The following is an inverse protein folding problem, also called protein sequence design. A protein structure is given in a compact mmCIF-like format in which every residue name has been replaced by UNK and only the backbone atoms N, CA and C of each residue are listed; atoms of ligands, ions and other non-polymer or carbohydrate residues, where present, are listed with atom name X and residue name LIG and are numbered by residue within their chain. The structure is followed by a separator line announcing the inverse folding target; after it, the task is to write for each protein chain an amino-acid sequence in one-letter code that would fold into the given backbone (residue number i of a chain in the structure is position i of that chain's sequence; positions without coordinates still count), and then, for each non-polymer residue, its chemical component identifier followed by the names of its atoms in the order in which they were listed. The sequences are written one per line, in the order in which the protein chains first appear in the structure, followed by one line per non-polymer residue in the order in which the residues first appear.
data_IF_225925555765
#
_entry.id   IF_225925555765
#
_cell.length_a   1.000
_cell.length_b   1.000
_cell.length_c   1.000
_cell.angle_alpha   90.00
_cell.angle_beta   90.00
_cell.angle_gamma   90.00
#
_symmetry.space_group_name_H-M   'P 1'
#
loop_
_entity.id
_entity.type
_entity.pdbx_description
1 polymer ?
#
# COMPACT_ATOMS: atom_id res chain seq x y z
N UNK A 1 -13.48 -12.27 9.26
CA UNK A 1 -13.74 -13.84 9.43
C UNK A 1 -12.34 -14.50 8.59
N UNK A 2 -11.09 -15.28 9.13
CA UNK A 2 -10.36 -15.84 8.22
C UNK A 2 -10.72 -16.83 6.81
N UNK A 3 -10.03 -17.07 6.28
CA UNK A 3 -10.18 -17.94 5.38
C UNK A 3 -8.81 -19.17 5.34
N UNK A 4 -9.04 -20.48 5.04
CA UNK A 4 -8.77 -21.42 5.55
C UNK A 4 -7.20 -21.09 4.95
N UNK A 5 -6.72 -20.75 3.88
CA UNK A 5 -5.36 -20.36 3.70
C UNK A 5 -4.75 -19.52 4.60
N UNK A 6 -5.39 -18.53 5.46
CA UNK A 6 -5.01 -17.56 6.40
C UNK A 6 -5.32 -18.12 7.66
N UNK A 7 -5.84 -19.16 8.30
CA UNK A 7 -5.40 -19.68 9.53
C UNK A 7 -4.31 -20.45 9.07
N UNK A 8 -3.73 -21.37 8.15
CA UNK A 8 -2.93 -22.63 7.50
C UNK A 8 -1.55 -21.67 7.78
N UNK A 9 -1.48 -19.91 7.34
CA UNK A 9 -0.30 -19.18 6.92
C UNK A 9 -0.19 -18.97 8.34
N UNK A 10 -1.26 -18.27 9.40
CA UNK A 10 -0.91 -18.05 10.89
C UNK A 10 -0.38 -19.33 11.72
N UNK A 11 -0.75 -20.23 11.53
CA UNK A 11 -0.33 -21.78 12.32
C UNK A 11 1.17 -21.83 11.91
N UNK A 12 1.37 -21.47 10.82
CA UNK A 12 3.15 -22.08 10.17
C UNK A 12 3.61 -21.00 10.26
N UNK A 13 3.67 -19.67 11.28
CA UNK A 13 4.00 -18.47 11.84
C UNK A 13 4.01 -18.26 13.00
N UNK A 14 4.51 -19.03 14.09
CA UNK A 14 4.46 -19.23 15.28
C UNK A 14 5.01 -17.93 15.96
N UNK A 15 6.44 -17.49 15.76
CA UNK A 15 6.96 -15.99 15.90
C UNK A 15 6.53 -14.81 15.69
N UNK A 16 5.42 -14.98 15.10
CA UNK A 16 4.04 -13.72 14.42
C UNK A 16 2.88 -13.49 15.50
N UNK A 17 3.17 -13.94 16.59
CA UNK A 17 1.93 -14.33 17.41
C UNK A 17 1.09 -13.14 17.33
N UNK A 18 0.82 -12.16 16.71
CA UNK A 18 -0.45 -11.07 16.23
C UNK A 18 -0.74 -11.28 14.94
N UNK A 19 -0.12 -12.16 13.99
CA UNK A 19 -0.90 -12.62 12.70
C UNK A 19 -2.16 -12.96 12.68
N UNK A 20 -2.86 -13.80 13.05
CA UNK A 20 -3.81 -13.90 13.01
C UNK A 20 -5.03 -13.34 13.38
N UNK A 21 -4.47 -11.69 14.59
CA UNK A 21 -5.32 -10.81 14.35
C UNK A 21 -5.34 -9.44 13.27
N UNK A 22 -4.09 -9.65 12.63
CA UNK A 22 -4.14 -8.73 12.06
C UNK A 22 -4.55 -9.48 9.93
N UNK A 23 -5.24 -10.35 10.19
CA UNK A 23 -5.63 -11.39 9.50
C UNK A 23 -7.59 -10.85 9.32
N UNK A 24 -7.47 -11.02 10.50
CA UNK A 24 -9.15 -10.93 10.66
C UNK A 24 -9.21 -9.48 11.63
N UNK A 25 -10.24 -8.90 10.99
CA UNK A 25 -10.86 -7.45 11.81
C UNK A 25 -11.54 -8.19 12.73
N UNK A 26 -12.62 -9.14 12.63
CA UNK A 26 -13.41 -9.54 13.65
C UNK A 26 -12.46 -9.57 14.41
N UNK A 27 -12.03 -10.55 14.59
CA UNK A 27 -11.20 -11.04 15.92
C UNK A 27 -9.72 -10.07 16.99
N UNK A 28 -10.22 -9.11 15.91
CA UNK A 28 -8.82 -7.58 15.81
C UNK A 28 -10.34 -6.33 17.08
N UNK A 29 -11.43 -6.57 16.66
CA UNK A 29 -12.32 -5.78 17.18
C UNK A 29 -12.30 -4.76 18.56
N UNK A 30 -11.78 -6.13 19.27
CA UNK A 30 -11.70 -5.92 20.85
C UNK A 30 -10.55 -5.06 20.94
N UNK A 31 -9.17 -4.98 20.08
CA UNK A 31 -8.33 -3.95 20.46
C UNK A 31 -8.59 -2.54 19.52
N UNK A 32 -9.71 -2.98 18.65
CA UNK A 32 -10.31 -1.66 17.78
C UNK A 32 -10.83 -0.81 18.98
N UNK A 33 -11.24 -1.81 19.43
CA UNK A 33 -12.34 -0.78 21.07
C UNK A 33 -11.40 -0.31 21.61
N UNK A 34 -10.30 -0.84 22.38
CA UNK A 34 -9.57 0.00 22.82
C UNK A 34 -9.01 1.45 22.27
N UNK A 35 -8.65 1.00 20.93
CA UNK A 35 -7.87 2.42 20.20
C UNK A 35 -9.16 3.31 19.71
N UNK A 36 -10.05 3.22 19.96
CA UNK A 36 -11.54 3.72 19.01
C UNK A 36 -12.09 4.83 20.66
N UNK A 37 -12.28 5.92 20.47
CA UNK A 37 -12.76 7.07 21.02
C UNK A 37 -13.66 6.48 21.94
N UNK A 38 -13.80 6.82 23.12
CA UNK A 38 -14.98 6.44 23.99
C UNK A 38 -16.63 6.84 23.07
N UNK A 39 -17.16 6.02 22.84
CA UNK A 39 -18.47 6.50 22.33
C UNK A 39 -18.46 5.81 20.77
N UNK A 40 -17.30 6.10 19.64
CA UNK A 40 -17.07 5.30 18.99
C UNK A 40 -16.95 3.44 18.75
N UNK A 41 -17.58 3.32 17.96
CA UNK A 41 -17.85 1.56 18.16
C UNK A 41 -18.03 1.36 16.43
N UNK A 42 -16.63 0.03 16.34
CA UNK A 42 -16.42 -0.45 15.06
C UNK A 42 -18.02 -1.21 14.46
N UNK A 43 -18.14 -0.91 13.09
CA UNK A 43 -19.63 -1.19 13.05
C UNK A 43 -18.66 -2.02 11.36
N UNK A 44 -18.13 -1.91 10.68
CA UNK A 44 -17.68 -2.87 9.53
C UNK A 44 -16.38 -3.06 9.69
N UNK A 45 -15.28 -3.61 9.21
CA UNK A 45 -14.08 -3.29 8.79
C UNK A 45 -13.72 -4.70 7.88
N UNK A 46 -12.87 -3.91 6.72
CA UNK A 46 -12.07 -5.32 6.09
C UNK A 46 -10.03 -5.18 5.77
N UNK A 47 -10.11 -6.07 5.94
CA UNK A 47 -8.49 -6.13 5.08
C UNK A 47 -8.34 -6.02 3.54
N UNK A 48 -7.69 -4.42 2.96
CA UNK A 48 -7.74 -3.68 1.89
C UNK A 48 -6.16 -4.09 1.54
N UNK A 49 -5.04 -4.54 2.10
CA UNK A 49 -3.68 -4.75 1.27
C UNK A 49 -3.35 -5.69 2.54
N UNK A 50 -2.31 -6.48 1.86
CA UNK A 50 -1.41 -7.44 2.32
C UNK A 50 0.13 -6.67 2.02
N UNK A 51 0.77 -6.93 3.01
CA UNK A 51 2.48 -7.35 2.74
C UNK A 51 2.94 -8.32 3.72
N UNK A 52 3.23 -9.52 3.25
CA UNK A 52 3.84 -10.37 4.32
C UNK A 52 5.38 -10.64 3.94
N UNK A 53 6.46 -10.83 4.98
CA UNK A 53 7.74 -11.40 5.31
C UNK A 53 7.69 -12.35 6.22
N UNK A 54 7.93 -13.49 5.41
CA UNK A 54 8.39 -14.64 6.71
C UNK A 54 8.96 -14.71 7.50
N UNK A 55 8.46 -14.74 8.57
CA UNK A 55 8.99 -14.74 10.00
C UNK A 55 9.65 -13.53 10.58
N UNK A 56 9.10 -12.86 9.68
CA UNK A 56 9.60 -11.35 10.14
C UNK A 56 8.37 -10.20 10.25
N UNK A 57 7.28 -10.09 9.61
CA UNK A 57 6.29 -9.01 10.08
C UNK A 57 5.04 -8.98 9.04
N UNK A 58 3.86 -9.19 9.03
CA UNK A 58 3.15 -9.09 8.23
C UNK A 58 2.20 -7.76 8.08
N UNK A 59 2.19 -6.66 7.23
CA UNK A 59 1.16 -5.75 7.09
C UNK A 59 -0.23 -5.67 6.86
N UNK A 60 -1.16 -5.71 7.72
CA UNK A 60 -2.79 -5.29 7.11
C UNK A 60 -2.99 -4.42 7.28
N UNK A 61 -3.57 -3.50 5.75
CA UNK A 61 -4.48 -2.29 5.29
C UNK A 61 -6.08 -2.71 5.84
N UNK A 62 -6.35 -1.61 6.56
CA UNK A 62 -7.46 -1.97 6.77
C UNK A 62 -8.64 -0.23 6.55
N UNK A 63 -9.90 -1.05 6.20
CA UNK A 63 -10.61 0.07 5.94
C UNK A 63 -11.86 -0.08 6.51
N UNK A 64 -12.17 1.22 7.54
CA UNK A 64 -12.81 0.55 8.96
C UNK A 64 -14.05 1.47 8.76
N UNK A 65 -15.61 1.20 9.21
CA UNK A 65 -16.88 1.63 9.13
C UNK A 65 -16.80 2.12 10.97
N UNK A 66 -16.87 3.19 11.73
CA UNK A 66 -17.26 3.65 12.64
C UNK A 66 -18.56 4.31 13.02
N UNK A 67 -19.02 4.33 13.94
CA UNK A 67 -20.16 4.50 14.37
C UNK A 67 -20.17 6.33 13.98
N UNK A 68 -18.52 7.00 14.18
CA UNK A 68 -18.41 8.36 13.78
C UNK A 68 -17.60 8.53 12.54
N UNK A 69 -17.94 7.33 11.64
CA UNK A 69 -17.77 7.09 10.39
C UNK A 69 -16.72 6.11 9.59
N UNK A 70 -15.69 6.84 8.73
CA UNK A 70 -14.94 5.70 7.58
C UNK A 70 -13.52 6.79 8.41
N UNK A 71 -12.67 5.49 8.43
CA UNK A 71 -11.50 5.45 8.91
C UNK A 71 -10.35 4.39 7.73
N UNK A 72 -9.54 4.97 7.65
CA UNK A 72 -7.95 3.94 7.09
C UNK A 72 -7.25 4.14 8.42
N UNK A 73 -7.12 2.91 8.53
CA UNK A 73 -5.59 2.08 9.47
C UNK A 73 -4.61 1.15 8.94
N UNK A 74 -4.20 0.47 9.74
CA UNK A 74 -3.33 -0.43 9.09
C UNK A 74 -2.47 -1.02 10.78
N UNK A 75 -2.55 -2.53 10.56
CA UNK A 75 -1.90 -3.29 11.68
C UNK A 75 -0.51 -3.73 10.80
N UNK A 76 0.07 -3.63 12.20
CA UNK A 76 1.81 -4.38 11.73
C UNK A 76 1.32 -5.63 12.53
N UNK A 77 1.97 -6.31 12.34
CA UNK A 77 2.00 -7.78 13.24
C UNK A 77 3.84 -8.39 12.98
N UNK A 78 4.90 -8.52 14.04
CA UNK A 78 5.66 -9.10 14.14
C UNK A 78 6.98 -9.59 14.76
N UNK A 79 7.58 -10.50 14.15
CA UNK A 79 8.43 -11.57 14.48
C UNK A 79 9.26 -11.30 15.69
N UNK A 80 10.35 -11.83 16.28
CA UNK A 80 10.99 -11.37 17.67
C UNK A 80 11.87 -10.50 17.48
N UNK A 81 12.34 -9.95 18.64
CA UNK A 81 13.61 -8.57 18.48
C UNK A 81 12.63 -7.36 17.87
N UNK A 82 11.46 -7.13 17.42
CA UNK A 82 10.53 -6.47 17.20
C UNK A 82 10.20 -4.64 17.91
N UNK A 83 10.60 -4.82 19.37
CA UNK A 83 10.43 -3.95 20.26
C UNK A 83 10.73 -2.50 20.17
N UNK A 84 12.14 -2.52 19.30
CA UNK A 84 12.40 -0.86 19.17
C UNK A 84 11.77 -0.64 17.73
N UNK A 85 10.93 -1.43 16.85
CA UNK A 85 9.89 -0.78 15.79
C UNK A 85 8.52 -0.73 16.86
N UNK A 86 8.05 -1.27 17.64
CA UNK A 86 6.35 -1.29 18.56
C UNK A 86 7.09 0.02 18.57
N UNK A 87 8.24 0.76 19.58
CA UNK A 87 8.42 1.42 20.33
C UNK A 87 8.53 2.98 19.63
N UNK A 88 9.14 3.17 18.24
CA UNK A 88 8.65 4.19 17.16
C UNK A 88 7.68 4.16 16.79
N UNK A 89 6.88 3.31 16.19
CA UNK A 89 5.19 3.47 16.10
C UNK A 89 4.49 4.42 17.66
N UNK A 90 4.87 3.50 18.19
CA UNK A 90 4.07 4.44 19.79
C UNK A 90 4.30 5.61 19.89
N UNK A 91 5.75 6.06 19.64
CA UNK A 91 6.31 7.45 19.20
C UNK A 91 5.52 8.27 18.74
N UNK A 92 5.85 7.88 17.13
CA UNK A 92 4.97 8.82 16.20
C UNK A 92 3.71 9.24 16.66
N UNK A 93 3.03 7.58 16.59
CA UNK A 93 1.39 7.93 16.69
C UNK A 93 0.59 8.67 18.46
N UNK A 94 2.04 8.89 19.75
CA UNK A 94 1.82 9.82 19.83
C UNK A 94 1.76 11.25 19.70
N UNK A 95 2.13 11.85 18.67
CA UNK A 95 2.26 13.09 18.11
C UNK A 95 1.59 13.20 17.30
N UNK A 96 0.64 12.28 16.85
CA UNK A 96 -0.83 12.42 16.06
C UNK A 96 -1.78 13.42 16.84
N UNK A 97 -2.52 14.27 16.43
CA UNK A 97 -3.53 15.20 16.93
C UNK A 97 -4.42 14.79 15.90
N UNK A 98 -4.32 14.67 14.96
CA UNK A 98 -5.88 14.98 13.93
C UNK A 98 -6.25 13.47 13.78
N UNK A 99 -5.67 12.12 13.82
CA UNK A 99 -6.37 10.69 13.94
C UNK A 99 -6.04 10.31 15.59
N UNK A 100 -6.34 8.57 15.29
CA UNK A 100 -6.29 8.08 16.64
C UNK A 100 -5.21 7.58 16.98
N UNK A 101 -3.56 7.97 16.54
CA UNK A 101 -2.86 7.42 16.68
C UNK A 101 -2.24 6.22 16.84
N UNK A 102 -1.97 5.52 17.37
CA UNK A 102 -1.23 4.35 17.58
C UNK A 102 -1.64 3.78 18.74
N UNK A 103 -2.14 2.22 18.48
CA UNK A 103 -2.40 1.15 19.55
C UNK A 103 -0.93 0.10 19.49
N UNK A 104 -0.78 -0.09 20.57
CA UNK A 104 0.53 -1.22 20.62
C UNK A 104 0.15 -2.24 21.64
N UNK A 105 0.00 -3.63 21.50
CA UNK A 105 0.14 -4.50 22.17
C UNK A 105 1.30 -5.35 22.27
N UNK A 106 2.06 -5.40 22.91
CA UNK A 106 3.23 -6.16 23.17
C UNK A 106 3.51 -7.33 23.65
N UNK A 107 2.07 -7.78 24.05
CA UNK A 107 2.15 -9.04 23.97
C UNK A 107 2.25 -9.87 22.42
N UNK A 108 1.17 -9.27 21.92
CA UNK A 108 1.03 -10.07 20.29
C UNK A 108 1.67 -9.45 19.79
N UNK A 109 3.01 -8.47 19.99
CA UNK A 109 4.44 -7.98 18.83
C UNK A 109 3.03 -6.87 17.95
N UNK A 110 1.94 -6.82 18.15
CA UNK A 110 1.21 -6.10 17.63
C UNK A 110 0.59 -4.38 17.24
N UNK A 111 0.99 -3.81 16.28
CA UNK A 111 0.75 -1.99 16.36
C UNK A 111 -0.87 -2.11 15.59
N UNK A 112 -2.18 -0.81 15.68
CA UNK A 112 -2.79 -0.77 15.10
C UNK A 112 -2.25 0.63 14.90
N UNK A 113 -2.27 1.20 13.87
CA UNK A 113 -2.03 2.80 13.33
C UNK A 113 -2.96 3.55 12.42
N UNK A 114 -3.09 4.71 13.03
CA UNK A 114 -3.91 5.61 11.78
C UNK A 114 -3.39 5.92 10.46
N UNK A 115 -3.65 5.92 9.68
CA UNK A 115 -3.24 6.66 8.30
C UNK A 115 -3.08 8.09 8.09
N UNK A 116 -3.56 8.72 9.40
CA UNK A 116 -2.49 10.08 9.87
C UNK A 116 -1.15 9.64 10.63
N UNK A 117 -1.10 8.51 11.53
CA UNK A 117 0.51 8.43 11.70
C UNK A 117 1.24 7.44 10.64
N UNK A 118 1.00 7.20 9.73
CA UNK A 118 1.92 6.72 9.09
C UNK A 118 2.90 8.01 8.29
N UNK A 119 3.99 7.70 9.00
CA UNK A 119 5.34 8.24 9.28
C UNK A 119 6.17 8.00 7.71
N UNK A 120 5.43 7.36 6.89
CA UNK A 120 6.12 7.18 5.78
C UNK A 120 5.69 7.97 4.34
N UNK A 121 4.43 8.30 5.01
CA UNK A 121 3.57 9.02 3.86
C UNK A 121 3.39 10.41 4.82
N UNK A 122 4.31 11.37 4.68
CA UNK A 122 4.36 12.70 5.88
C UNK A 122 3.00 13.66 5.51
N UNK A 123 2.67 13.74 3.77
CA UNK A 123 1.93 15.13 3.68
C UNK A 123 0.62 14.09 3.90
N UNK A 124 0.20 12.67 4.36
CA UNK A 124 -1.04 12.17 4.29
C UNK A 124 -2.08 12.57 5.80
N UNK A 125 -1.14 12.88 6.87
CA UNK A 125 -2.01 13.46 7.87
C UNK A 125 -2.73 14.93 7.89
N UNK A 126 -1.53 15.78 6.73
CA UNK A 126 -2.22 17.22 6.52
C UNK A 126 -3.26 17.13 5.36
N UNK A 127 -3.29 16.10 4.29
CA UNK A 127 -4.28 15.63 3.11
C UNK A 127 -5.40 15.58 4.13
N UNK A 128 -5.13 14.67 5.17
CA UNK A 128 -6.77 14.13 6.11
C UNK A 128 -7.34 14.99 6.79
N UNK A 129 -6.47 16.16 6.92
CA UNK A 129 -6.70 17.00 8.21
C UNK A 129 -7.52 18.35 7.50
N UNK A 130 -7.33 18.59 6.34
CA UNK A 130 -7.68 19.76 5.48
C UNK A 130 -9.07 19.67 4.85
N UNK A 131 -8.93 18.49 4.40
CA UNK A 131 -10.02 17.63 3.97
C UNK A 131 -11.63 16.82 3.89
N UNK A 132 -12.02 17.50 5.83
CA UNK A 132 -13.20 16.83 6.29
C UNK A 132 -14.19 17.04 5.48
N UNK A 133 -14.26 17.55 4.45
CA UNK A 133 -15.41 17.10 3.27
C UNK A 133 -15.12 16.69 1.48
N UNK A 134 -13.78 16.89 1.48
CA UNK A 134 -14.04 16.95 0.10
C UNK A 134 -12.90 15.86 -0.63
N UNK A 135 -12.32 15.11 0.53
CA UNK A 135 -11.33 13.90 -0.22
C UNK A 135 -12.30 12.41 0.06
N UNK A 136 -12.42 11.83 -1.00
CA UNK A 136 -12.55 10.26 -1.29
C UNK A 136 -11.15 9.58 -1.68
N UNK A 137 -10.94 8.90 -0.46
CA UNK A 137 -10.06 7.67 -0.22
C UNK A 137 -10.07 6.65 -1.17
N UNK A 138 -9.51 6.16 -2.52
CA UNK A 138 -9.10 5.37 -3.36
C UNK A 138 -8.70 4.07 -3.04
N UNK A 139 -7.33 4.51 -2.69
CA UNK A 139 -6.31 3.52 -2.11
C UNK A 139 -5.34 3.48 -1.36
N UNK A 140 -5.39 3.11 -0.47
CA UNK A 140 -4.36 2.79 0.52
C UNK A 140 -3.46 1.76 0.51
N UNK A 141 -2.04 2.04 0.45
CA UNK A 141 -1.29 1.14 0.47
C UNK A 141 -0.29 1.54 1.60
N UNK A 142 -0.35 0.72 3.24
CA UNK A 142 0.54 1.08 4.23
C UNK A 142 1.94 1.57 3.69
N UNK A 143 2.67 2.30 4.39
CA UNK A 143 3.45 2.70 3.94
C UNK A 143 4.60 2.79 2.85
N UNK A 144 3.32 2.99 1.94
CA UNK A 144 4.14 2.60 0.62
C UNK A 144 3.49 3.62 -0.32
N UNK A 145 2.11 3.52 -0.27
CA UNK A 145 1.35 4.92 -0.93
C UNK A 145 -0.29 5.01 -0.58
N UNK A 146 -0.60 6.40 -0.55
CA UNK A 146 -2.00 7.14 -0.51
C UNK A 146 -2.69 7.34 -1.58
N UNK A 147 -4.06 7.07 -2.13
CA UNK A 147 -4.47 7.89 -3.44
C UNK A 147 -6.16 7.96 -2.92
N UNK A 148 -5.96 8.93 -3.23
CA UNK A 148 -7.66 9.93 -3.25
C UNK A 148 -7.91 10.65 -3.90
N UNK A 149 -9.75 11.35 -4.15
CA UNK A 149 -9.83 11.84 -5.50
C UNK A 149 -9.60 13.66 -4.02
N UNK A 150 -9.84 14.83 -4.89
CA UNK A 150 -9.96 15.99 -4.47
C UNK A 150 -11.12 16.66 -4.80
N UNK A 151 -12.47 16.83 -4.24
CA UNK A 151 -13.87 17.99 -4.69
C UNK A 151 -13.78 16.88 -5.89
N UNK A 152 -14.33 15.58 -5.73
CA UNK A 152 -15.01 15.19 -6.58
C UNK A 152 -16.56 15.60 -7.08
N UNK A 153 -17.43 16.33 -6.38
CA UNK A 153 -18.23 16.97 -6.50
C UNK A 153 -18.09 18.02 -6.84
N UNK A 154 -16.80 18.57 -7.74
CA UNK A 154 -16.84 20.00 -8.02
C UNK A 154 -16.31 19.65 -9.99
N UNK A 155 -16.46 21.02 -10.41
CA UNK A 155 -16.13 21.05 -11.48
C UNK A 155 -15.06 20.91 -11.62
N UNK A 156 -13.75 20.49 -11.21
CA UNK A 156 -12.35 20.38 -11.19
C UNK A 156 -11.53 19.53 -9.93
N UNK A 157 -12.42 18.41 -10.08
CA UNK A 157 -11.64 17.27 -9.20
C UNK A 157 -10.22 17.23 -9.49
N UNK A 158 -9.50 16.84 -8.72
CA UNK A 158 -8.21 16.50 -8.99
C UNK A 158 -7.53 15.06 -7.94
N UNK A 159 -6.69 14.15 -8.99
CA UNK A 159 -6.47 12.85 -8.28
C UNK A 159 -5.17 13.32 -7.50
N UNK A 160 -5.12 12.87 -5.95
CA UNK A 160 -4.17 12.94 -5.09
C UNK A 160 -3.28 11.78 -5.28
N UNK A 161 -1.96 11.71 -4.90
CA UNK A 161 -1.52 10.57 -4.70
C UNK A 161 -0.17 11.00 -3.39
N UNK A 162 -0.25 10.59 -2.66
CA UNK A 162 0.61 10.49 -1.72
C UNK A 162 2.04 9.20 -1.83
N UNK A 163 3.48 9.67 -1.86
CA UNK A 163 3.95 8.58 -1.93
C UNK A 163 5.09 9.10 -0.84
N UNK A 164 6.01 7.56 -0.29
CA UNK A 164 7.16 7.88 0.15
C UNK A 164 7.91 9.38 -0.45
N UNK A 165 8.89 10.24 0.47
CA UNK A 165 9.14 11.08 -0.41
C UNK A 165 10.82 10.89 -1.25
N UNK A 166 10.70 9.58 -0.81
CA UNK A 166 12.34 9.52 -1.68
C UNK A 166 12.13 8.57 -2.81
N UNK A 167 10.73 8.44 -3.18
CA UNK A 167 9.75 7.62 -4.03
C UNK A 167 9.31 9.19 -5.45
N UNK A 168 8.63 10.06 -4.78
CA UNK A 168 8.07 11.06 -5.60
C UNK A 168 8.88 11.66 -6.12
N UNK A 169 10.23 11.96 -6.16
CA UNK A 169 11.13 12.82 -7.24
C UNK A 169 11.26 11.77 -8.68
N UNK A 170 11.46 9.85 -8.17
CA UNK A 170 11.62 9.40 -9.19
C UNK A 170 10.21 9.34 -10.09
N UNK A 171 8.98 9.34 -9.70
CA UNK A 171 7.56 8.97 -10.08
C UNK A 171 7.89 10.41 -10.67
N UNK A 172 7.64 11.57 -10.23
CA UNK A 172 7.56 13.39 -11.30
C UNK A 172 8.79 12.93 -12.37
N UNK A 173 9.53 12.52 -12.52
CA UNK A 173 10.55 12.62 -13.52
C UNK A 173 10.35 11.85 -14.61
N UNK A 174 9.96 10.61 -14.32
CA UNK A 174 9.02 9.35 -15.31
C UNK A 174 7.79 9.57 -15.92
N UNK A 175 7.10 10.47 -15.01
CA UNK A 175 5.68 11.26 -15.69
C UNK A 175 6.00 12.29 -16.61
N UNK A 176 6.95 13.09 -16.53
CA UNK A 176 7.64 14.38 -17.16
C UNK A 176 8.18 13.50 -18.54
N UNK A 177 8.75 12.59 -18.44
CA UNK A 177 9.22 11.62 -19.84
C UNK A 177 8.29 11.10 -20.89
N UNK A 178 6.88 10.40 -20.20
CA UNK A 178 6.15 10.39 -20.50
C UNK A 178 4.79 10.94 -21.05
N UNK A 179 4.44 12.24 -20.59
CA UNK A 179 4.24 13.57 -21.02
C UNK A 179 4.93 13.82 -22.17
N UNK A 180 6.18 14.19 -22.26
CA UNK A 180 7.14 14.44 -23.52
C UNK A 180 7.10 13.50 -24.25
N UNK A 181 7.32 11.87 -24.20
CA UNK A 181 6.75 11.36 -25.58
C UNK A 181 5.83 11.45 -26.27
N UNK A 182 4.33 12.09 -26.01
CA UNK A 182 3.18 12.03 -26.04
C UNK A 182 2.41 11.41 -25.75
N UNK A 183 2.90 10.49 -24.80
CA UNK A 183 1.49 9.24 -24.29
C UNK A 183 0.51 10.16 -23.45
N UNK A 184 -0.61 9.64 -23.60
CA UNK A 184 -1.76 9.81 -22.94
C UNK A 184 -2.03 9.58 -21.53
N UNK A 185 -1.10 10.43 -20.57
CA UNK A 185 -0.99 10.46 -19.40
C UNK A 185 -1.76 11.38 -18.82
N UNK A 186 -2.32 11.37 -17.51
CA UNK A 186 -3.01 12.73 -17.40
C UNK A 186 -2.02 13.55 -16.73
N UNK A 187 -2.48 14.84 -16.53
CA UNK A 187 -1.77 16.00 -16.14
C UNK A 187 -1.17 16.14 -15.15
N UNK A 188 0.19 16.21 -14.85
CA UNK A 188 0.66 16.60 -13.58
C UNK A 188 0.91 17.52 -12.92
N UNK A 189 -0.43 18.13 -12.51
CA UNK A 189 -0.74 19.66 -12.15
C UNK A 189 0.43 20.05 -10.91
N UNK A 190 0.88 19.33 -10.08
CA UNK A 190 1.40 19.25 -8.89
C UNK A 190 2.50 18.53 -8.52
N UNK A 191 4.03 18.35 -8.07
CA UNK A 191 4.27 17.92 -7.14
C UNK A 191 5.20 18.42 -5.79
N UNK A 192 5.22 17.99 -5.11
CA UNK A 192 6.05 18.21 -3.87
C UNK A 192 6.62 16.90 -3.36
N UNK A 193 8.10 16.49 -4.38
CA UNK A 193 8.62 15.51 -3.54
C UNK A 193 8.98 15.46 -2.28
N UNK A 194 9.86 16.41 -1.66
CA UNK A 194 9.96 16.75 -0.41
C UNK A 194 8.80 15.79 0.38
N UNK A 195 7.39 16.38 0.48
CA UNK A 195 6.50 15.52 1.13
C UNK A 195 5.67 14.06 0.61
N UNK A 196 6.02 14.21 -0.69
CA UNK A 196 5.83 12.41 -1.18
C UNK A 196 4.27 13.21 -1.85
N UNK A 197 3.58 14.23 -2.06
CA UNK A 197 2.54 14.37 -2.30
C UNK A 197 2.41 14.83 -4.15
N UNK A 198 1.70 14.28 -5.01
CA UNK A 198 1.49 14.39 -6.58
C UNK A 198 -0.26 15.00 -6.15
N UNK A 199 -0.41 15.95 -7.32
CA UNK A 199 -1.35 16.13 -8.05
C UNK A 199 -1.80 15.63 -9.12
N UNK A 200 -2.88 15.27 -9.77
CA UNK A 200 -3.25 15.34 -11.22
C UNK A 200 -4.35 15.58 -11.51
N UNK A 201 -5.01 15.79 -12.90
CA UNK A 201 -6.24 15.87 -13.19
C UNK A 201 -6.97 14.61 -12.95
N UNK A 202 -8.22 14.56 -12.85
CA UNK A 202 -8.96 13.41 -12.54
C UNK A 202 -9.65 13.08 -14.58
N UNK A 203 -9.52 11.96 -14.65
CA UNK A 203 -9.65 11.61 -15.83
C UNK A 203 -10.86 10.58 -15.64
N UNK A 204 -11.85 11.39 -16.26
CA UNK A 204 -13.19 10.09 -16.31
C UNK A 204 -12.97 9.30 -16.95
N UNK A 205 -13.24 8.16 -16.90
CA UNK A 205 -13.27 6.62 -18.12
C UNK A 205 -13.41 5.76 -17.53
N UNK A 206 -13.45 4.58 -18.21
CA UNK A 206 -13.88 3.22 -17.77
C UNK A 206 -12.44 2.10 -17.93
N UNK A 207 -12.61 0.95 -16.93
CA UNK A 207 -11.44 0.29 -16.84
C UNK A 207 -11.29 -0.35 -18.40
N UNK A 208 -10.19 -0.69 -19.12
CA UNK A 208 -10.26 -1.87 -20.26
C UNK A 208 -10.82 -3.12 -20.34
N UNK A 209 -10.84 -3.84 -19.08
CA UNK A 209 -11.94 -4.91 -18.98
C UNK A 209 -13.14 -4.98 -19.28
N UNK A 210 -13.97 -3.36 -18.90
CA UNK A 210 -15.45 -3.57 -18.71
C UNK A 210 -15.63 -3.09 -20.37
N UNK A 211 -14.58 -2.61 -21.24
CA UNK A 211 -14.78 -1.82 -22.42
C UNK A 211 -15.34 -2.83 -23.76
N UNK A 212 -15.99 -4.06 -23.90
CA UNK A 212 -16.32 -4.53 -25.07
C UNK A 212 -16.18 -3.58 -26.56
N UNK A 213 -15.15 -3.25 -27.25
CA UNK A 213 -14.77 -2.67 -28.22
C UNK A 213 -14.12 -3.48 -29.29
N UNK A 214 -14.26 -3.67 -30.30
CA UNK A 214 -14.03 -4.10 -31.42
C UNK A 214 -12.41 -3.22 -31.47
N UNK A 215 -11.80 -3.79 -31.97
CA UNK A 215 -10.21 -3.29 -31.88
C UNK A 215 -9.18 -2.70 -31.14
N UNK A 216 -10.06 -2.85 -29.34
CA UNK A 216 -9.47 -2.01 -28.72
C UNK A 216 -7.95 -2.81 -27.88
N UNK A 217 -7.86 -4.04 -27.71
CA UNK A 217 -6.71 -4.44 -27.78
C UNK A 217 -5.29 -4.24 -28.69
N UNK A 218 -5.57 -3.91 -30.12
CA UNK A 218 -5.17 -3.07 -30.64
C UNK A 218 -4.46 -2.02 -30.88
N UNK A 219 -5.83 -0.90 -30.12
CA UNK A 219 -4.95 -0.22 -29.77
C UNK A 219 -4.12 0.48 -28.47
N UNK A 220 -4.37 -0.42 -27.65
CA UNK A 220 -3.53 -0.95 -26.12
C UNK A 220 -1.96 -1.32 -26.78
N UNK A 221 -2.33 -2.19 -27.63
CA UNK A 221 -0.75 -3.24 -28.21
C UNK A 221 0.11 -1.50 -28.45
N UNK A 222 -0.57 -0.90 -29.47
CA UNK A 222 0.52 -0.15 -30.29
C UNK A 222 0.76 1.60 -29.20
N UNK A 223 -0.06 1.50 -28.01
CA UNK A 223 0.07 2.59 -26.88
C UNK A 223 1.15 1.69 -25.97
N UNK A 224 1.45 0.26 -26.19
CA UNK A 224 2.58 -0.11 -25.20
C UNK A 224 3.57 -0.30 -26.24
N UNK A 225 4.18 -0.36 -27.15
CA UNK A 225 4.68 0.12 -28.15
C UNK A 225 5.44 1.39 -28.13
N UNK A 226 4.81 2.33 -27.89
CA UNK A 226 5.38 3.80 -27.78
C UNK A 226 5.63 3.72 -26.57
N UNK A 227 5.08 3.41 -25.50
CA UNK A 227 5.38 3.35 -24.33
C UNK A 227 6.74 2.25 -23.76
N UNK A 228 7.01 1.60 -24.94
CA UNK A 228 8.60 0.23 -24.87
C UNK A 228 9.28 1.44 -25.42
N UNK A 229 9.00 2.25 -26.46
CA UNK A 229 9.92 3.45 -27.31
C UNK A 229 10.59 4.80 -26.22
N UNK A 230 9.70 4.94 -25.00
CA UNK A 230 10.67 5.83 -24.23
C UNK A 230 11.61 5.56 -23.62
N UNK A 231 12.41 6.01 -23.67
CA UNK A 231 13.93 6.12 -23.18
C UNK A 231 14.10 6.16 -21.64
N UNK A 232 14.32 5.10 -21.23
CA UNK A 232 14.76 5.09 -19.45
C UNK A 232 15.80 6.06 -19.21
N UNK A 233 15.54 7.10 -19.17
CA UNK A 233 16.72 7.93 -18.43
C UNK A 233 17.36 7.09 -17.04
N UNK A 234 18.75 6.42 -17.41
CA UNK A 234 19.62 6.48 -16.21
C UNK A 234 19.25 7.27 -14.76
N UNK A 235 18.26 7.05 -13.93
CA UNK A 235 18.52 7.18 -12.70
C UNK A 235 20.06 6.98 -12.02
N UNK A 236 20.80 8.03 -10.77
CA UNK A 236 21.37 8.20 -10.61
C UNK A 236 21.82 7.15 -9.85
N UNK A 237 22.50 5.70 -9.91
CA UNK A 237 22.84 4.42 -9.74
C UNK A 237 21.59 4.10 -8.63
N UNK A 238 20.55 3.06 -9.25
CA UNK A 238 19.72 2.60 -8.02
C UNK A 238 20.31 1.62 -7.66
N UNK A 239 20.59 1.60 -6.17
CA UNK A 239 21.20 0.47 -5.53
C UNK A 239 21.29 -0.95 -6.15
N UNK A 240 22.10 -1.40 -7.20
CA UNK A 240 22.44 -2.78 -7.42
C UNK A 240 21.52 -3.92 -6.93
N UNK A 241 20.99 -3.68 -7.78
CA UNK A 241 19.33 -4.73 -7.75
C UNK A 241 19.77 -6.18 -8.33
N UNK A 242 20.77 -7.28 -7.08
CA UNK A 242 20.47 -8.47 -7.29
C UNK A 242 18.98 -9.21 -7.91
N UNK A 243 18.94 -9.37 -9.35
CA UNK A 243 17.79 -10.24 -9.46
C UNK A 243 17.83 -11.67 -9.36
N UNK A 244 18.93 -12.05 -9.39
CA UNK A 244 19.36 -13.05 -8.60
C UNK A 244 18.55 -13.24 -7.06
N UNK A 245 19.25 -12.45 -6.52
CA UNK A 245 18.68 -12.46 -4.72
C UNK A 245 17.07 -12.30 -4.78
N UNK A 246 16.68 -11.04 -5.53
CA UNK A 246 15.07 -11.19 -5.45
C UNK A 246 14.33 -12.03 -5.62
N UNK A 247 15.07 -13.00 -7.18
CA UNK A 247 14.13 -13.81 -7.60
C UNK A 247 14.37 -15.35 -6.37
N UNK A 248 15.32 -15.33 -5.84
CA UNK A 248 15.57 -16.28 -4.72
C UNK A 248 14.42 -15.71 -3.03
N UNK A 249 14.17 -14.43 -3.02
CA UNK A 249 13.34 -14.08 -2.04
C UNK A 249 12.14 -14.45 -2.36
N UNK A 250 11.63 -13.88 -3.75
CA UNK A 250 10.17 -14.64 -4.16
C UNK A 250 10.34 -15.84 -4.00
N UNK A 251 10.74 -16.80 -4.40
CA UNK A 251 10.49 -18.09 -4.48
C UNK A 251 10.35 -18.33 -2.26
N UNK A 252 11.54 -17.85 -1.95
CA UNK A 252 11.18 -18.21 -0.61
C UNK A 252 9.75 -17.83 0.26
N UNK A 253 9.16 -16.28 0.04
CA UNK A 253 7.88 -15.86 0.27
C UNK A 253 6.76 -16.91 -0.46
N UNK A 254 6.87 -16.88 -1.37
CA UNK A 254 5.90 -18.11 -1.73
C UNK A 254 5.76 -19.01 -1.61
N UNK A 255 6.92 -19.91 -0.98
CA UNK A 255 7.12 -21.47 -0.59
C UNK A 255 6.33 -21.27 0.90
N UNK A 256 6.96 -20.32 1.55
CA UNK A 256 6.18 -19.82 2.54
C UNK A 256 4.49 -19.69 3.22
N UNK A 257 4.31 -18.66 1.77
CA UNK A 257 3.08 -18.08 1.50
C UNK A 257 2.32 -19.76 1.11
N UNK A 258 2.42 -20.27 0.26
CA UNK A 258 1.84 -21.72 -0.21
C UNK A 258 2.76 -22.68 -0.70
N UNK A 259 3.11 -23.22 0.50
CA UNK A 259 4.00 -24.74 -0.16
C UNK A 259 3.68 -25.50 -1.37
N UNK A 260 2.85 -25.92 -1.50
CA UNK A 260 2.37 -26.48 -2.62
C UNK A 260 3.04 -25.96 -3.88
N UNK A 261 2.98 -24.73 -4.15
CA UNK A 261 3.54 -23.89 -5.42
C UNK A 261 4.94 -23.79 -5.11
N UNK A 262 5.62 -23.83 -4.51
CA UNK A 262 7.47 -23.86 -4.09
C UNK A 262 7.91 -24.63 -5.38
N UNK A 263 7.78 -25.71 -5.46
CA UNK A 263 8.46 -26.20 -6.72
C UNK A 263 8.20 -25.72 -8.26
N UNK A 264 7.05 -25.52 -8.42
CA UNK A 264 6.87 -24.44 -9.60
C UNK A 264 7.39 -23.16 -9.53
N UNK A 265 7.25 -22.36 -8.39
CA UNK A 265 7.86 -21.16 -8.02
C UNK A 265 9.73 -21.11 -8.34
N UNK A 266 9.75 -22.15 -8.39
CA UNK A 266 11.67 -22.55 -8.07
C UNK A 266 11.78 -22.78 -9.92
N UNK A 267 11.01 -23.58 -10.58
CA UNK A 267 10.93 -23.36 -11.70
C UNK A 267 11.00 -22.42 -12.38
N UNK A 268 9.84 -21.29 -12.15
CA UNK A 268 9.84 -20.13 -12.71
C UNK A 268 11.14 -19.53 -12.77
N UNK A 269 11.55 -19.60 -11.42
CA UNK A 269 12.81 -18.77 -11.54
C UNK A 269 13.42 -19.11 -11.85
N UNK A 270 14.43 -20.38 -12.06
CA UNK A 270 15.01 -21.16 -13.00
C UNK A 270 15.23 -20.20 -14.57
N UNK A 271 13.99 -20.11 -15.04
CA UNK A 271 13.73 -20.29 -16.08
C UNK A 271 13.61 -18.61 -16.63
N UNK A 272 13.54 -17.31 -15.51
CA UNK A 272 13.78 -16.17 -15.78
C UNK A 272 15.08 -15.69 -15.63
N UNK A 273 15.86 -16.67 -14.70
CA UNK A 273 17.11 -16.12 -14.84
C UNK A 273 17.82 -16.62 -16.15
N UNK A 274 17.21 -17.99 -16.69
CA UNK A 274 17.61 -18.23 -18.11
C UNK A 274 17.79 -17.05 -18.99
N UNK A 275 16.20 -16.21 -19.05
CA UNK A 275 16.09 -15.07 -20.55
C UNK A 275 16.80 -14.03 -19.61
N UNK A 276 17.44 -13.89 -18.26
CA UNK A 276 18.21 -12.35 -18.30
C UNK A 276 19.34 -12.40 -18.11
N UNK A 277 20.39 -13.42 -18.70
CA UNK A 277 21.24 -13.93 -18.79
C UNK A 277 22.19 -13.87 -20.42
#
# INVERSE_FOLDING_TARGET
MLTAADRDLAHREPDLPGIRLALDVEALADRLAHWLPAGDALVEGRVTYLRYKPRTSLVAGLALRTTSGHRQAFVKAYGPGSAPKLDKLRSVGAHDRIGLGTFVDDGLRLAVVDATSDRRLPALRRMLAKAERCVEPLRYKPERRWVGVVGRQTSDPCLVKIHQPGFARSFARRHAALERAGLPVPELRRAQPATGLMTYEWFEGEHVEDVDAPGLLTEVGALLARLHAVPVTAEPAATPVSRAAELADAVRAIAAAVPGAARAAGESARSARAALA
#
